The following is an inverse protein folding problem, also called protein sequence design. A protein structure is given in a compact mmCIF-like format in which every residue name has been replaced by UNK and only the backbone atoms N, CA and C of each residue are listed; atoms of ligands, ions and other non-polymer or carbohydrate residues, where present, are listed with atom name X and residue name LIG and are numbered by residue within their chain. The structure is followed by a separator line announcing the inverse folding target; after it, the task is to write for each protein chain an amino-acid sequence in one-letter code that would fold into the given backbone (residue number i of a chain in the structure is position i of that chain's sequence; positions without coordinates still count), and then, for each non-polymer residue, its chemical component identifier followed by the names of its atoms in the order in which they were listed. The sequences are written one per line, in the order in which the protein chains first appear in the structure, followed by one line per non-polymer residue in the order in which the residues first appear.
data_IF_274111876104
#
_entry.id   IF_274111876104
#
_cell.length_a   1.000
_cell.length_b   1.000
_cell.length_c   1.000
_cell.angle_alpha   90.00
_cell.angle_beta   90.00
_cell.angle_gamma   90.00
#
_symmetry.space_group_name_H-M   'P 1'
#
loop_
_entity.id
_entity.type
_entity.pdbx_description
1 polymer ?
#
# COMPACT_ATOMS: atom_id res chain seq x y z
N UNK A 1 -27.83 -13.52 -4.96
CA UNK A 1 -26.56 -12.38 -4.97
C UNK A 1 -26.48 -11.87 -3.48
N UNK A 2 -25.49 -12.27 -2.96
CA UNK A 2 -24.90 -11.71 -1.11
C UNK A 2 -24.64 -10.06 -1.42
N UNK A 3 -25.26 -9.35 -0.83
CA UNK A 3 -24.91 -7.96 -0.94
C UNK A 3 -24.06 -7.72 0.31
N UNK A 4 -22.88 -7.03 0.00
CA UNK A 4 -21.66 -6.35 0.84
C UNK A 4 -22.17 -4.81 1.21
N UNK A 5 -21.65 -4.43 2.02
CA UNK A 5 -22.10 -2.68 2.19
C UNK A 5 -20.45 -2.90 2.39
N UNK A 6 -19.79 -1.78 2.49
CA UNK A 6 -18.92 -1.13 2.35
C UNK A 6 -18.39 0.90 2.59
N UNK A 7 -17.73 1.61 3.70
CA UNK A 7 -17.38 2.19 3.86
C UNK A 7 -15.90 3.11 3.63
N UNK A 8 -15.55 3.92 3.23
CA UNK A 8 -14.44 4.23 1.95
C UNK A 8 -13.68 5.64 3.01
N UNK A 9 -12.84 5.57 4.08
CA UNK A 9 -12.24 6.32 4.52
C UNK A 9 -10.70 6.56 4.02
N UNK A 10 -11.20 7.77 3.46
CA UNK A 10 -9.85 8.39 2.32
C UNK A 10 -10.82 7.94 0.96
N UNK A 11 -10.25 8.91 0.46
CA UNK A 11 -11.02 9.15 -1.27
C UNK A 11 -10.44 10.10 -2.05
N UNK A 12 -8.71 10.17 -1.69
CA UNK A 12 -7.78 10.39 -2.80
C UNK A 12 -7.72 9.84 -4.21
N UNK A 13 -6.26 9.53 -4.62
CA UNK A 13 -5.53 9.15 -5.75
C UNK A 13 -6.28 7.30 -5.81
N UNK A 14 -6.22 7.08 -4.16
CA UNK A 14 -6.04 5.25 -4.47
C UNK A 14 -8.02 5.42 -4.11
N UNK A 15 -8.58 6.62 -3.66
CA UNK A 15 -9.93 5.98 -3.08
C UNK A 15 -11.14 6.10 -4.40
N UNK A 16 -10.41 7.44 -5.34
CA UNK A 16 -11.11 7.41 -6.60
C UNK A 16 -10.55 6.42 -7.56
N UNK A 17 -9.42 6.12 -7.53
CA UNK A 17 -9.00 4.68 -8.61
C UNK A 17 -10.26 3.54 -7.86
N UNK A 18 -10.22 3.08 -6.57
CA UNK A 18 -10.85 2.08 -5.96
C UNK A 18 -12.40 2.29 -6.58
N UNK A 19 -12.94 3.19 -6.28
CA UNK A 19 -14.67 3.86 -6.96
C UNK A 19 -14.90 3.30 -8.13
N UNK A 20 -13.39 4.13 -8.91
CA UNK A 20 -13.38 3.68 -10.61
C UNK A 20 -13.35 2.06 -10.97
N UNK A 21 -13.18 1.27 -10.01
CA UNK A 21 -12.30 -0.05 -10.23
C UNK A 21 -13.60 -0.65 -9.31
N UNK A 22 -14.54 -0.58 -8.89
CA UNK A 22 -15.89 -1.04 -8.34
C UNK A 22 -16.77 -1.29 -9.30
N UNK A 23 -17.15 -0.03 -10.15
CA UNK A 23 -18.03 -0.02 -10.70
C UNK A 23 -17.60 -0.55 -12.01
N UNK A 24 -16.02 -0.98 -12.84
CA UNK A 24 -15.53 -1.52 -13.98
C UNK A 24 -16.01 -3.17 -13.13
N UNK A 25 -15.83 -3.17 -12.08
CA UNK A 25 -15.99 -4.95 -11.83
C UNK A 25 -17.03 -5.14 -11.67
N UNK A 26 -17.89 -4.44 -11.27
CA UNK A 26 -19.62 -4.84 -11.21
C UNK A 26 -20.55 -6.18 -11.92
N UNK A 27 -20.46 -6.07 -12.83
CA UNK A 27 -20.62 -7.33 -14.10
C UNK A 27 -19.68 -8.88 -13.67
N UNK A 28 -18.49 -8.50 -13.49
CA UNK A 28 -17.63 -9.77 -12.72
C UNK A 28 -18.08 -10.50 -11.24
N UNK A 29 -18.33 -9.39 -10.83
CA UNK A 29 -18.98 -9.80 -9.49
C UNK A 29 -20.14 -10.41 -9.01
N UNK A 30 -21.10 -10.15 -9.95
CA UNK A 30 -22.38 -10.56 -10.43
C UNK A 30 -22.19 -12.10 -10.85
N UNK A 31 -21.59 -12.23 -11.70
CA UNK A 31 -21.53 -13.37 -12.54
C UNK A 31 -20.80 -14.60 -12.08
N UNK A 32 -19.77 -14.27 -11.69
CA UNK A 32 -18.53 -14.93 -10.93
C UNK A 32 -18.55 -15.58 -9.53
N UNK A 33 -18.99 -14.59 -8.55
CA UNK A 33 -19.35 -14.10 -7.33
C UNK A 33 -20.72 -14.52 -6.98
N UNK A 34 -21.66 -14.07 -7.45
CA UNK A 34 -22.78 -14.24 -6.97
C UNK A 34 -23.20 -12.68 -5.52
N UNK A 35 -21.79 -11.65 -6.13
CA UNK A 35 -22.07 -10.69 -5.19
C UNK A 35 -22.20 -9.13 -5.74
N UNK A 36 -22.42 -8.66 -4.69
CA UNK A 36 -23.13 -7.23 -5.04
C UNK A 36 -22.32 -6.09 -4.00
N UNK A 37 -21.13 -5.32 -4.33
CA UNK A 37 -20.64 -4.75 -3.90
C UNK A 37 -21.38 -2.99 -3.23
N UNK A 38 -22.14 -2.53 -2.49
CA UNK A 38 -21.76 -1.43 -2.37
C UNK A 38 -21.23 -0.30 -1.49
N UNK A 39 -21.27 0.77 -1.92
CA UNK A 39 -20.63 1.86 -0.85
C UNK A 39 -21.75 2.88 -0.19
N UNK A 40 -21.79 2.27 1.23
CA UNK A 40 -22.50 3.33 2.12
C UNK A 40 -21.93 4.45 2.81
N UNK A 41 -20.95 4.68 2.34
CA UNK A 41 -19.96 5.90 2.93
C UNK A 41 -19.36 6.29 2.42
N UNK A 42 -18.58 7.51 2.20
CA UNK A 42 -17.39 8.19 2.20
C UNK A 42 -17.10 9.35 2.40
N UNK A 43 -15.84 8.89 3.69
CA UNK A 43 -15.24 10.14 4.31
C UNK A 43 -13.74 10.53 3.79
N UNK A 44 -13.74 11.99 3.40
CA UNK A 44 -12.50 12.20 2.94
C UNK A 44 -11.89 13.70 4.09
N UNK A 45 -10.36 14.32 3.74
CA UNK A 45 -9.64 15.22 4.38
C UNK A 45 -10.60 16.27 4.32
N UNK A 46 -11.07 16.90 3.04
CA UNK A 46 -11.56 17.89 2.58
C UNK A 46 -12.53 18.40 1.99
N UNK A 47 -13.63 17.90 0.93
CA UNK A 47 -14.66 17.37 0.99
C UNK A 47 -15.41 16.81 1.92
N UNK A 48 -15.80 16.75 2.85
CA UNK A 48 -16.46 16.27 3.91
C UNK A 48 -16.69 14.71 3.85
N UNK A 49 -17.97 14.53 4.05
CA UNK A 49 -18.37 12.63 3.83
C UNK A 49 -19.73 13.00 3.61
N UNK A 50 -20.35 11.32 3.03
CA UNK A 50 -21.54 11.19 2.68
C UNK A 50 -22.29 10.01 3.43
N UNK A 51 -22.68 9.37 3.96
CA UNK A 51 -23.74 8.16 4.31
C UNK A 51 -24.61 7.92 3.67
N UNK A 52 -24.80 7.04 3.01
CA UNK A 52 -26.51 6.71 2.46
C UNK A 52 -26.58 4.91 2.79
N UNK A 53 -27.28 4.26 3.29
CA UNK A 53 -27.45 3.18 3.70
C UNK A 53 -28.49 2.31 1.90
N UNK A 54 -28.76 3.00 1.28
CA UNK A 54 -29.35 1.80 -0.03
C UNK A 54 -27.95 2.42 -0.69
N UNK A 55 -26.92 3.22 -0.50
CA UNK A 55 -25.54 3.14 -1.30
C UNK A 55 -25.30 4.52 -1.93
N UNK A 56 -24.22 4.99 -1.89
CA UNK A 56 -23.52 6.20 -2.15
C UNK A 56 -23.37 5.90 -3.66
N UNK A 57 -23.81 7.26 -4.84
CA UNK A 57 -23.70 7.12 -5.87
C UNK A 57 -21.97 7.19 -6.19
N UNK A 58 -21.49 6.71 -6.60
CA UNK A 58 -20.11 6.57 -6.91
C UNK A 58 -19.70 7.74 -8.28
N UNK A 59 -20.48 7.62 -9.53
CA UNK A 59 -20.26 8.54 -10.56
C UNK A 59 -20.55 9.77 -9.80
N UNK A 60 -21.30 10.30 -9.41
CA UNK A 60 -21.76 11.05 -8.68
C UNK A 60 -20.55 11.95 -7.78
N UNK A 61 -19.99 10.78 -6.89
CA UNK A 61 -19.11 11.25 -5.89
C UNK A 61 -18.03 11.92 -6.48
N UNK A 62 -17.91 11.10 -7.24
CA UNK A 62 -16.70 11.25 -8.75
C UNK A 62 -16.49 12.72 -9.14
N UNK A 63 -17.54 12.93 -9.62
CA UNK A 63 -18.13 14.34 -10.53
C UNK A 63 -17.96 15.44 -9.10
N UNK A 64 -18.46 15.14 -8.10
CA UNK A 64 -18.00 16.61 -6.86
C UNK A 64 -17.07 16.79 -6.70
N UNK A 65 -16.25 15.69 -6.12
CA UNK A 65 -14.83 16.06 -5.52
C UNK A 65 -13.90 16.85 -7.18
N UNK A 66 -14.07 16.04 -8.38
CA UNK A 66 -13.13 16.92 -9.65
C UNK A 66 -13.64 18.17 -9.86
N UNK A 67 -14.69 18.42 -8.95
CA UNK A 67 -15.41 19.74 -9.72
C UNK A 67 -15.33 21.05 -8.13
N UNK A 68 -15.07 20.08 -7.20
CA UNK A 68 -14.48 20.46 -5.59
C UNK A 68 -15.53 20.94 -4.92
N UNK A 69 -16.96 20.52 -4.92
CA UNK A 69 -18.07 20.26 -4.14
C UNK A 69 -18.02 19.42 -3.54
N UNK A 70 -18.77 19.68 -2.45
CA UNK A 70 -18.86 18.86 -0.96
C UNK A 70 -19.90 17.50 -1.44
N UNK A 71 -19.33 16.65 -0.35
CA UNK A 71 -19.58 14.98 -0.80
C UNK A 71 -21.30 15.01 0.00
N UNK A 72 -21.45 15.89 1.15
CA UNK A 72 -22.60 16.18 1.89
C UNK A 72 -24.04 16.01 0.93
N UNK A 73 -23.48 16.54 -0.06
CA UNK A 73 -24.86 16.50 -0.65
C UNK A 73 -25.97 15.00 -1.61
N UNK A 74 -24.89 13.98 -1.31
CA UNK A 74 -24.99 12.51 -1.30
C UNK A 74 -25.36 11.90 0.22
N UNK A 75 -25.29 12.61 0.76
CA UNK A 75 -25.18 12.35 2.79
C UNK A 75 -27.19 12.19 2.64
N UNK A 76 -27.86 11.22 3.09
CA UNK A 76 -29.39 10.59 3.33
C UNK A 76 -30.16 11.84 4.12
N UNK A 77 -29.40 12.22 5.67
CA UNK A 77 -29.64 13.42 5.97
C UNK A 77 -28.93 14.61 6.16
N UNK A 78 -28.13 15.15 5.17
CA UNK A 78 -27.25 15.92 4.80
C UNK A 78 -26.53 16.50 5.95
N UNK A 79 -26.25 15.39 7.01
CA UNK A 79 -24.89 15.05 7.93
C UNK A 79 -23.64 15.16 7.29
N UNK A 80 -22.31 15.71 8.25
CA UNK A 80 -21.11 15.79 7.35
C UNK A 80 -20.39 15.30 9.14
N UNK A 81 -19.84 14.01 8.77
CA UNK A 81 -19.09 13.46 9.86
C UNK A 81 -17.60 13.60 9.31
N UNK A 82 -16.98 13.31 10.49
CA UNK A 82 -15.28 13.19 10.36
C UNK A 82 -15.01 12.20 11.47
N UNK A 83 -13.30 11.47 10.85
CA UNK A 83 -12.91 10.73 11.81
C UNK A 83 -13.43 9.52 12.24
N UNK A 84 -13.68 9.26 13.56
CA UNK A 84 -14.33 7.96 13.87
C UNK A 84 -15.59 8.89 14.46
N UNK A 85 -16.26 9.69 14.17
CA UNK A 85 -17.82 10.09 13.74
C UNK A 85 -18.10 9.72 12.85
N UNK A 86 -17.53 9.55 11.59
CA UNK A 86 -17.76 8.65 10.73
C UNK A 86 -18.36 7.11 10.64
N UNK A 87 -17.20 6.35 10.76
CA UNK A 87 -16.83 4.95 11.23
C UNK A 87 -18.40 4.92 12.23
N UNK A 88 -18.16 5.35 13.26
CA UNK A 88 -19.15 5.12 14.55
C UNK A 88 -20.97 5.25 13.50
N UNK A 89 -20.99 5.81 12.68
CA UNK A 89 -22.84 6.78 12.11
C UNK A 89 -22.48 5.94 11.10
N UNK A 90 -21.90 5.19 10.21
CA UNK A 90 -21.52 4.16 9.03
C UNK A 90 -21.52 2.73 9.30
N UNK A 91 -23.00 2.08 8.96
CA UNK A 91 -23.15 0.65 9.49
C UNK A 91 -22.38 -0.32 8.19
N UNK A 92 -21.27 0.01 7.45
CA UNK A 92 -20.74 -0.51 6.79
C UNK A 92 -20.05 -1.82 6.97
N UNK A 93 -20.23 -3.35 6.77
CA UNK A 93 -19.59 -4.42 7.18
C UNK A 93 -18.13 -3.92 6.83
N UNK A 94 -17.46 -3.18 6.28
CA UNK A 94 -16.23 -2.98 5.90
C UNK A 94 -15.88 -1.66 6.23
N UNK A 95 -14.30 -1.37 6.54
CA UNK A 95 -13.78 -0.25 6.27
C UNK A 95 -13.00 -0.76 5.30
N UNK A 96 -13.30 0.61 4.45
CA UNK A 96 -12.01 0.75 3.49
C UNK A 96 -11.21 1.40 3.71
N UNK A 97 -10.29 1.82 4.18
CA UNK A 97 -8.88 2.70 4.67
C UNK A 97 -7.52 3.22 3.71
N UNK A 98 -7.79 4.42 3.33
CA UNK A 98 -6.18 4.71 1.80
C UNK A 98 -6.47 6.18 2.30
N UNK A 99 -6.31 6.87 3.39
CA UNK A 99 -5.95 7.68 4.12
C UNK A 99 -4.40 8.17 4.33
N UNK A 100 -3.83 9.21 4.06
CA UNK A 100 -2.55 10.26 3.96
C UNK A 100 -1.85 8.90 5.12
N UNK A 101 -0.41 8.75 4.54
CA UNK A 101 0.32 8.18 5.42
C UNK A 101 0.93 9.38 6.34
N UNK A 102 1.39 9.07 7.71
CA UNK A 102 2.17 8.94 8.98
C UNK A 102 3.16 8.22 9.54
N UNK A 103 4.14 7.97 8.97
CA UNK A 103 5.18 7.72 9.24
C UNK A 103 5.35 6.95 10.57
N UNK A 104 5.54 8.45 11.20
CA UNK A 104 6.01 8.21 12.63
C UNK A 104 5.35 7.71 14.04
N UNK A 105 3.54 7.10 13.55
CA UNK A 105 3.21 6.59 14.69
C UNK A 105 2.01 6.06 14.34
N UNK A 106 1.54 6.10 12.63
CA UNK A 106 0.68 5.40 11.85
C UNK A 106 -0.77 5.86 12.19
N UNK A 107 -0.89 7.11 12.63
CA UNK A 107 -2.25 8.39 13.07
C UNK A 107 -2.53 9.04 11.90
N UNK A 108 -3.97 9.48 11.83
CA UNK A 108 -5.29 8.79 12.99
C UNK A 108 -5.71 7.49 12.08
N UNK A 109 -4.77 7.35 10.90
CA UNK A 109 -5.18 5.51 10.18
C UNK A 109 -5.77 4.55 11.47
N UNK A 110 -4.69 4.06 12.39
CA UNK A 110 -4.63 3.01 13.74
C UNK A 110 -5.98 3.69 14.39
N UNK A 111 -6.13 4.78 14.61
CA UNK A 111 -6.75 4.76 15.36
C UNK A 111 -8.52 4.79 14.65
N UNK A 112 -8.68 4.40 13.61
CA UNK A 112 -10.07 4.28 12.34
C UNK A 112 -9.55 2.74 12.18
N UNK A 113 -9.02 2.26 12.27
CA UNK A 113 -9.20 0.77 12.28
C UNK A 113 -9.07 -0.12 13.17
N UNK A 114 -9.08 0.54 14.50
CA UNK A 114 -9.57 0.36 15.73
C UNK A 114 -10.62 0.45 16.05
N UNK A 115 -11.24 1.50 15.78
CA UNK A 115 -12.42 1.98 16.24
C UNK A 115 -13.55 1.06 15.31
N UNK A 116 -13.31 0.87 13.71
CA UNK A 116 -14.03 0.07 13.13
C UNK A 116 -14.23 -1.49 13.22
N UNK A 117 -12.69 -2.23 14.10
CA UNK A 117 -12.91 -3.14 14.59
C UNK A 117 -13.91 -3.37 15.63
N UNK A 118 -14.14 -2.18 16.43
CA UNK A 118 -14.52 -2.12 18.09
C UNK A 118 -16.46 -2.02 17.44
N UNK A 119 -16.49 -1.35 16.25
CA UNK A 119 -18.28 -1.30 15.77
C UNK A 119 -18.19 -2.73 14.70
N UNK A 120 -17.68 -3.84 14.99
CA UNK A 120 -18.04 -5.16 14.22
C UNK A 120 -17.25 -4.90 12.88
N UNK A 121 -16.76 -4.24 12.01
CA UNK A 121 -16.32 -4.29 10.86
C UNK A 121 -15.13 -4.94 10.14
N UNK A 122 -15.15 -5.57 8.85
CA UNK A 122 -13.51 -5.84 8.49
C UNK A 122 -13.11 -4.54 8.10
N UNK A 123 -11.82 -4.58 8.25
CA UNK A 123 -10.83 -3.61 7.74
C UNK A 123 -9.58 -3.96 6.29
N UNK A 124 -9.68 -3.10 5.65
CA UNK A 124 -8.78 -2.95 4.74
C UNK A 124 -7.89 -2.13 4.14
N UNK A 125 -6.73 -1.91 4.73
CA UNK A 125 -5.99 -0.36 4.69
C UNK A 125 -4.81 -0.68 3.37
N UNK A 126 -4.60 0.47 2.49
CA UNK A 126 -3.95 0.63 2.01
C UNK A 126 -2.33 1.50 2.96
N UNK A 127 -2.66 1.71 4.20
CA UNK A 127 -1.85 2.57 4.99
C UNK A 127 -0.55 1.47 5.42
N UNK A 128 0.47 1.84 5.36
CA UNK A 128 1.47 1.32 5.89
C UNK A 128 1.74 1.78 7.62
N UNK A 129 0.97 2.61 7.99
CA UNK A 129 1.55 3.20 8.70
C UNK A 129 0.78 2.18 10.05
N UNK A 130 -0.36 2.05 10.19
CA UNK A 130 -1.34 0.89 10.75
C UNK A 130 -0.02 -0.72 10.59
N UNK A 131 -0.22 -0.90 9.70
CA UNK A 131 0.89 -2.21 9.51
C UNK A 131 2.25 -2.14 10.42
N UNK A 132 2.83 -0.96 10.35
CA UNK A 132 4.26 -0.97 11.23
C UNK A 132 4.05 -0.84 12.82
N UNK A 133 2.85 0.04 13.19
CA UNK A 133 2.71 0.47 14.08
C UNK A 133 2.00 -0.07 15.60
N UNK A 134 0.63 -1.00 14.43
CA UNK A 134 -0.48 -1.28 14.83
C UNK A 134 -1.00 -2.74 14.52
N UNK A 135 0.23 -3.53 13.88
CA UNK A 135 -0.22 -4.60 13.43
C UNK A 135 -0.83 -6.19 14.45
N UNK A 136 0.12 -5.87 15.14
CA UNK A 136 0.16 -7.21 16.49
C UNK A 136 -1.86 -6.71 17.26
N UNK A 137 -1.85 -5.59 17.35
CA UNK A 137 -2.57 -5.01 17.73
C UNK A 137 -4.12 -5.09 17.77
N UNK A 138 -4.33 -4.72 15.89
CA UNK A 138 -5.19 -5.00 15.42
C UNK A 138 -5.22 -6.33 14.83
N UNK A 139 -4.54 -7.21 14.71
CA UNK A 139 -4.48 -8.67 14.24
C UNK A 139 -5.20 -9.02 15.87
N UNK A 140 -4.84 -9.23 16.93
CA UNK A 140 -5.34 -9.40 18.03
C UNK A 140 -7.02 -9.03 17.63
N UNK A 141 -6.84 -8.12 18.19
CA UNK A 141 -8.08 -7.15 18.37
C UNK A 141 -9.41 -7.76 17.38
N UNK A 142 -9.00 -7.90 15.65
CA UNK A 142 -9.57 -8.60 14.72
C UNK A 142 -10.00 -9.67 14.90
N UNK A 143 -9.21 -10.66 15.75
CA UNK A 143 -9.59 -11.91 15.55
C UNK A 143 -10.76 -11.96 17.44
N UNK A 144 -10.72 -11.33 18.00
CA UNK A 144 -11.49 -11.15 19.45
C UNK A 144 -12.69 -10.81 18.84
N UNK A 145 -12.68 -9.75 17.45
CA UNK A 145 -14.27 -9.54 16.82
C UNK A 145 -14.67 -10.36 16.25
N UNK A 146 -14.05 -11.62 15.53
CA UNK A 146 -14.25 -12.24 14.26
C UNK A 146 -14.69 -11.32 13.18
N UNK A 147 -13.31 -10.63 13.13
CA UNK A 147 -13.32 -9.99 11.73
C UNK A 147 -11.65 -9.88 11.43
N UNK A 148 -11.59 -9.13 10.17
CA UNK A 148 -10.65 -9.44 9.58
C UNK A 148 -10.03 -8.23 9.04
N UNK A 149 -8.51 -8.37 9.04
CA UNK A 149 -7.35 -7.11 9.08
C UNK A 149 -6.72 -7.47 7.94
N UNK A 150 -6.97 -7.19 6.44
CA UNK A 150 -6.09 -7.28 5.39
C UNK A 150 -5.54 -5.84 4.97
N UNK A 151 -4.21 -6.05 4.57
CA UNK A 151 -3.60 -4.64 4.14
C UNK A 151 -2.40 -4.98 2.78
N UNK A 152 -3.13 -5.58 2.18
CA UNK A 152 -2.11 -6.09 0.68
C UNK A 152 -1.31 -4.96 0.34
N UNK A 153 -2.18 -3.67 -0.30
CA UNK A 153 -2.04 -2.80 -0.44
C UNK A 153 -1.32 -1.57 -0.08
N UNK A 154 -0.39 -2.26 1.24
CA UNK A 154 0.71 -1.45 2.17
C UNK A 154 1.70 -1.64 1.44
N UNK A 155 2.12 -2.75 1.11
CA UNK A 155 3.36 -2.48 0.02
C UNK A 155 3.28 -3.66 -1.44
N UNK A 156 4.04 -3.00 -2.16
CA UNK A 156 4.24 -3.21 -3.95
C UNK A 156 2.51 -3.06 -3.84
N UNK A 157 1.39 -2.47 -3.90
CA UNK A 157 0.50 -1.31 -4.19
C UNK A 157 -0.62 -2.62 -4.48
N UNK A 158 -0.83 -3.38 -5.98
CA UNK A 158 -1.54 -4.64 -6.21
C UNK A 158 -1.21 -5.79 -6.14
N UNK A 159 0.39 -6.26 -5.75
CA UNK A 159 1.03 -7.43 -6.26
C UNK A 159 0.67 -8.08 -4.87
N UNK A 160 0.54 -9.40 -5.10
CA UNK A 160 0.35 -10.17 -3.83
C UNK A 160 1.77 -10.75 -3.53
N UNK A 161 1.24 -9.99 -2.05
CA UNK A 161 3.20 -10.07 -1.63
C UNK A 161 2.31 -10.72 -0.13
N UNK A 162 1.52 -9.95 1.17
CA UNK A 162 1.27 -10.76 2.06
C UNK A 162 0.15 -11.93 2.11
N UNK A 163 -0.74 -11.60 1.42
CA UNK A 163 -1.65 -13.07 0.87
C UNK A 163 -1.11 -14.08 0.04
N UNK A 164 -0.10 -14.48 -0.80
CA UNK A 164 1.01 -14.53 -1.13
C UNK A 164 1.44 -16.26 -0.10
N UNK A 165 1.75 -15.69 0.60
CA UNK A 165 2.45 -16.53 2.23
C UNK A 165 1.46 -16.90 3.47
N UNK A 166 0.32 -15.64 3.11
CA UNK A 166 -1.00 -16.39 4.36
C UNK A 166 -1.65 -17.55 3.64
N UNK A 167 -1.53 -17.85 2.18
CA UNK A 167 -2.98 -18.31 1.60
C UNK A 167 -2.16 -19.71 1.24
N UNK A 168 -1.32 -18.91 -0.25
CA UNK A 168 -0.91 -20.36 -1.12
C UNK A 168 0.62 -20.71 -1.30
N UNK A 169 1.30 -20.29 -0.24
CA UNK A 169 2.44 -21.15 0.38
C UNK A 169 2.24 -20.96 1.85
N UNK A 170 1.47 -21.97 2.40
CA UNK A 170 1.27 -22.43 3.88
C UNK A 170 2.66 -23.16 4.27
N UNK A 171 3.04 -22.56 5.33
CA UNK A 171 4.20 -23.17 6.01
C UNK A 171 5.55 -23.40 5.49
N UNK A 172 6.12 -22.12 4.42
CA UNK A 172 6.90 -21.72 3.63
C UNK A 172 7.65 -21.17 4.69
N UNK A 173 9.32 -21.22 5.07
CA UNK A 173 9.50 -20.39 6.03
C UNK A 173 11.02 -19.57 5.35
N UNK A 174 10.39 -17.59 5.51
CA UNK A 174 11.12 -17.00 4.94
C UNK A 174 12.33 -16.08 5.30
N UNK A 175 13.72 -16.68 5.23
CA UNK A 175 14.65 -16.03 5.78
C UNK A 175 15.36 -14.94 5.64
N UNK A 176 14.88 -14.38 4.40
CA UNK A 176 15.31 -13.19 3.52
C UNK A 176 14.79 -12.30 2.38
N UNK A 177 14.74 -11.10 2.38
CA UNK A 177 14.18 -10.68 1.47
C UNK A 177 14.96 -9.70 0.43
N UNK A 178 15.27 -9.07 -0.82
CA UNK A 178 15.52 -8.18 -1.30
C UNK A 178 15.15 -7.41 -2.54
N UNK A 179 14.98 -6.23 -2.74
CA UNK A 179 14.16 -5.52 -3.44
C UNK A 179 14.38 -4.55 -3.95
N UNK A 180 13.60 -4.08 -4.69
CA UNK A 180 13.41 -2.18 -4.93
C UNK A 180 11.96 -1.96 -4.61
N UNK A 181 11.72 -1.52 -3.55
CA UNK A 181 10.29 -1.36 -2.96
C UNK A 181 9.86 0.28 -3.23
N UNK A 182 11.02 1.64 -3.94
CA UNK A 182 10.18 2.38 -3.68
C UNK A 182 10.79 2.96 -5.20
N UNK A 183 9.45 3.04 -5.67
CA UNK A 183 9.67 3.46 -7.70
C UNK A 183 9.72 4.87 -7.87
N UNK A 184 9.68 5.79 -6.82
CA UNK A 184 10.24 7.29 -6.97
C UNK A 184 11.76 7.15 -6.97
N UNK A 185 12.59 6.27 -6.08
CA UNK A 185 13.89 6.78 -6.57
C UNK A 185 14.30 5.77 -7.51
N UNK A 186 14.00 4.66 -7.96
CA UNK A 186 14.02 4.04 -8.54
C UNK A 186 13.85 5.09 -10.42
N UNK A 187 13.03 5.25 -10.38
CA UNK A 187 12.69 5.97 -11.67
C UNK A 187 13.81 7.13 -11.50
N UNK A 188 13.94 8.30 -10.21
CA UNK A 188 15.38 9.48 -10.71
C UNK A 188 16.37 8.37 -10.80
N UNK A 189 17.01 7.61 -10.05
CA UNK A 189 18.02 7.23 -11.01
C UNK A 189 18.40 6.96 -12.50
N UNK A 190 17.07 6.04 -12.92
CA UNK A 190 17.20 6.17 -13.90
C UNK A 190 17.26 7.63 -15.17
N UNK A 191 16.46 8.34 -14.94
CA UNK A 191 16.60 9.67 -15.26
C UNK A 191 17.83 10.35 -15.34
N UNK A 192 18.83 10.06 -13.79
CA UNK A 192 20.50 10.47 -13.81
C UNK A 192 21.24 9.35 -15.04
N UNK A 193 21.15 8.38 -14.81
CA UNK A 193 21.56 7.54 -15.82
C UNK A 193 21.01 8.34 -17.38
N UNK A 194 20.26 8.43 -18.12
CA UNK A 194 19.71 9.38 -19.01
C UNK A 194 20.69 10.75 -19.31
N UNK A 195 21.10 11.05 -18.38
CA UNK A 195 21.99 11.94 -18.31
C UNK A 195 21.21 13.57 -17.75
N UNK A 196 20.43 13.41 -16.91
CA UNK A 196 19.60 14.24 -16.44
C UNK A 196 20.70 14.69 -14.81
N UNK A 197 20.32 16.26 -14.72
CA UNK A 197 21.11 16.24 -13.28
C UNK A 197 19.69 15.61 -11.75
N UNK A 198 20.23 15.39 -10.60
CA UNK A 198 19.47 15.33 -10.02
C UNK A 198 18.80 15.90 -9.71
N UNK A 199 18.62 17.27 -9.60
CA UNK A 199 17.58 18.11 -9.52
C UNK A 199 16.34 18.02 -10.28
N UNK A 200 17.17 17.98 -12.21
CA UNK A 200 16.17 18.12 -12.98
C UNK A 200 15.25 16.53 -12.81
N UNK A 201 16.07 15.66 -12.55
CA UNK A 201 15.38 14.38 -12.16
C UNK A 201 14.19 14.48 -11.44
N UNK A 202 14.85 15.03 -9.76
CA UNK A 202 12.99 15.20 -9.35
C UNK A 202 12.30 16.15 -10.02
N UNK A 203 12.80 17.66 -10.47
CA UNK A 203 11.66 17.90 -10.96
C UNK A 203 10.30 16.99 -12.34
N UNK A 204 11.13 16.29 -13.17
CA UNK A 204 10.48 15.50 -13.36
C UNK A 204 9.27 14.40 -13.27
N UNK A 205 10.37 13.92 -11.60
CA UNK A 205 9.42 13.19 -11.12
C UNK A 205 7.64 13.91 -10.85
N UNK A 206 8.02 15.00 -10.49
CA UNK A 206 7.37 15.74 -9.88
C UNK A 206 6.25 16.15 -11.01
N UNK A 207 6.41 16.26 -12.13
CA UNK A 207 5.81 16.37 -13.31
C UNK A 207 4.76 14.93 -14.15
N UNK A 208 5.65 14.06 -13.55
CA UNK A 208 4.34 12.54 -13.67
C UNK A 208 3.67 12.57 -12.29
N UNK A 209 3.94 13.42 -11.23
CA UNK A 209 3.62 12.92 -10.05
C UNK A 209 3.74 11.97 -9.00
N UNK A 210 4.69 11.11 -9.69
CA UNK A 210 5.26 10.15 -8.50
C UNK A 210 6.31 10.62 -7.49
N UNK A 211 6.76 11.86 -7.46
CA UNK A 211 7.38 12.52 -6.42
C UNK A 211 6.82 13.85 -6.15
N UNK A 212 6.55 14.05 -4.88
CA UNK A 212 5.61 15.01 -3.96
C UNK A 212 7.08 16.40 -3.74
N UNK A 213 6.03 17.40 -3.29
CA UNK A 213 6.98 18.71 -3.61
C UNK A 213 8.36 18.68 -2.98
N UNK A 214 7.78 17.76 -1.91
CA UNK A 214 9.03 17.75 -0.42
C UNK A 214 9.40 16.06 -0.97
N UNK A 215 10.64 15.90 -1.59
CA UNK A 215 10.90 14.47 -2.18
C UNK A 215 11.77 13.42 -0.74
N UNK A 216 11.66 14.40 0.25
CA UNK A 216 12.65 13.39 1.47
C UNK A 216 12.08 12.21 1.78
N UNK A 217 10.94 12.46 1.67
CA UNK A 217 10.22 10.91 2.04
C UNK A 217 10.74 9.12 1.27
N UNK A 218 10.95 9.84 0.09
CA UNK A 218 11.40 8.82 -1.15
C UNK A 218 13.26 8.97 -1.78
N UNK A 219 13.51 10.10 -1.25
CA UNK A 219 14.98 10.73 -1.64
C UNK A 219 16.00 10.30 -0.55
N UNK A 220 15.63 10.06 0.72
CA UNK A 220 16.36 10.17 2.01
C UNK A 220 16.03 8.59 2.00
N UNK A 221 14.94 7.51 1.88
CA UNK A 221 14.44 6.43 1.48
C UNK A 221 13.71 6.07 2.92
N UNK A 222 13.15 7.04 3.27
CA UNK A 222 12.03 6.59 4.27
C UNK A 222 11.08 5.70 4.19
N UNK A 223 10.65 5.95 2.67
CA UNK A 223 9.29 5.41 2.07
C UNK A 223 9.49 4.14 1.78
N UNK A 224 10.88 3.75 1.38
CA UNK A 224 11.47 2.23 1.81
C UNK A 224 11.77 1.32 2.90
N UNK A 225 12.12 2.47 3.70
CA UNK A 225 12.18 1.91 5.58
C UNK A 225 11.08 1.53 5.68
N UNK A 226 9.96 2.29 5.49
CA UNK A 226 8.61 1.80 6.75
C UNK A 226 8.23 0.41 5.95
N UNK A 227 8.56 0.37 4.01
CA UNK A 227 7.85 -0.82 3.45
C UNK A 227 8.68 -1.89 4.19
N UNK A 228 10.48 -1.89 4.50
CA UNK A 228 11.24 -2.73 5.11
C UNK A 228 10.63 -3.64 6.56
N UNK A 229 10.50 -2.18 6.84
CA UNK A 229 9.58 -2.58 8.41
C UNK A 229 8.57 -3.24 8.38
N UNK A 230 7.41 -3.10 7.40
CA UNK A 230 6.22 -3.56 7.16
C UNK A 230 6.65 -5.05 7.03
N UNK A 231 7.11 -5.43 5.82
CA UNK A 231 7.82 -6.97 5.89
C UNK A 231 7.86 -7.43 7.15
N UNK A 232 8.98 -6.74 7.38
CA UNK A 232 9.44 -7.92 8.68
C UNK A 232 9.25 -8.15 9.63
N UNK A 233 7.90 -6.84 10.10
CA UNK A 233 6.94 -7.30 10.90
C UNK A 233 5.71 -8.31 10.71
N UNK A 234 5.55 -7.98 9.26
CA UNK A 234 4.62 -9.62 8.81
C UNK A 234 4.97 -10.71 8.66
N UNK A 235 6.28 -10.52 7.79
CA UNK A 235 6.47 -11.99 7.44
C UNK A 235 7.44 -12.87 8.44
N UNK A 236 8.14 -11.79 8.86
CA UNK A 236 9.19 -12.98 10.02
C UNK A 236 8.51 -12.30 11.38
N UNK A 237 7.38 -11.85 11.44
CA UNK A 237 7.05 -11.29 12.99
C UNK A 237 7.82 -10.88 13.82
N UNK A 238 8.84 -10.33 13.30
CA UNK A 238 9.39 -9.06 14.00
C UNK A 238 9.29 -7.97 13.82
N UNK A 239 8.86 -7.30 15.07
CA UNK A 239 8.29 -6.04 14.96
C UNK A 239 9.62 -4.91 15.16
N UNK A 240 9.56 -3.95 14.21
CA UNK A 240 10.44 -2.97 13.94
C UNK A 240 10.26 -1.81 13.56
N UNK A 241 10.82 -0.70 13.73
CA UNK A 241 10.21 0.94 13.00
C UNK A 241 10.95 1.01 11.74
N UNK A 242 10.92 2.32 11.24
CA UNK A 242 11.16 2.94 10.10
C UNK A 242 12.95 3.51 10.58
N UNK A 243 13.22 4.06 11.75
CA UNK A 243 14.10 4.50 12.47
C UNK A 243 14.92 3.12 12.42
N UNK A 244 14.40 2.34 12.83
CA UNK A 244 15.60 0.86 13.37
C UNK A 244 16.34 0.63 11.71
N UNK A 245 15.57 0.81 10.33
CA UNK A 245 16.47 0.39 9.51
C UNK A 245 17.71 1.34 8.91
N UNK A 246 18.64 0.46 8.91
CA UNK A 246 19.74 0.97 8.67
C UNK A 246 19.70 1.96 6.80
N UNK A 247 19.46 3.03 6.73
CA UNK A 247 18.87 3.76 5.91
C UNK A 247 19.95 4.81 5.55
N UNK A 248 20.45 4.98 4.08
CA UNK A 248 20.74 5.44 3.06
C UNK A 248 19.98 5.55 1.93
N UNK A 249 19.74 7.06 1.45
CA UNK A 249 19.53 7.60 0.54
C UNK A 249 20.13 8.00 -0.77
N UNK A 250 19.60 8.46 -2.04
CA UNK A 250 20.02 8.45 -2.94
C UNK A 250 20.38 9.94 -3.02
N UNK A 251 20.28 11.08 -1.98
CA UNK A 251 20.82 12.56 -2.15
C UNK A 251 21.91 12.82 -2.67
N UNK A 252 22.76 11.63 -1.67
CA UNK A 252 24.43 11.84 -2.50
C UNK A 252 25.17 11.13 -3.84
N UNK A 253 24.44 10.90 -4.12
CA UNK A 253 24.25 9.91 -5.71
C UNK A 253 24.99 10.80 -6.72
N UNK A 254 25.72 11.15 -7.49
CA UNK A 254 26.21 12.33 -8.10
C UNK A 254 26.16 11.72 -9.69
N UNK A 255 26.27 12.18 -10.58
CA UNK A 255 26.38 12.21 -11.93
C UNK A 255 27.49 11.27 -12.53
N UNK A 256 28.93 11.58 -11.70
CA UNK A 256 29.86 10.84 -11.43
C UNK A 256 29.70 9.62 -11.47
N UNK A 257 29.27 9.47 -9.97
CA UNK A 257 28.80 8.14 -9.85
C UNK A 257 28.37 7.26 -10.29
N UNK A 258 27.00 7.64 -11.26
CA UNK A 258 26.01 6.92 -12.08
C UNK A 258 26.91 6.84 -13.53
N UNK A 259 27.57 7.52 -13.86
CA UNK A 259 28.73 7.51 -14.88
C UNK A 259 29.62 6.34 -15.10
N UNK A 260 30.25 6.35 -13.77
CA UNK A 260 31.35 5.68 -13.02
C UNK A 260 30.96 4.14 -13.48
N UNK A 261 29.16 3.80 -12.73
CA UNK A 261 28.78 2.68 -12.85
C UNK A 261 28.41 2.21 -14.66
N UNK A 262 27.85 3.01 -14.79
CA UNK A 262 27.20 2.97 -16.76
C UNK A 262 29.06 2.56 -17.43
N UNK A 263 29.49 2.57 -17.11
CA UNK A 263 30.57 2.84 -17.70
C UNK A 263 31.64 1.29 -17.60
N UNK A 264 31.03 0.67 -16.42
CA UNK A 264 31.64 -0.89 -15.78
C UNK A 264 29.99 -1.63 -15.82
N UNK A 265 29.21 -1.19 -16.99
CA UNK A 265 28.27 -2.05 -17.37
C UNK A 265 27.42 -2.26 -15.66
N UNK A 266 27.34 -1.39 -14.89
CA UNK A 266 26.18 -1.36 -13.72
C UNK A 266 25.50 0.05 -13.72
N UNK A 267 24.67 -0.36 -12.18
CA UNK A 267 23.29 0.73 -12.44
C UNK A 267 23.51 1.06 -11.09
N UNK A 268 23.03 1.93 -10.77
CA UNK A 268 22.65 2.34 -9.00
C UNK A 268 21.21 2.11 -9.05
N UNK A 269 21.17 1.18 -7.78
CA UNK A 269 19.12 1.13 -7.41
C UNK A 269 19.15 1.07 -5.87
N UNK A 270 17.98 2.11 -5.21
CA UNK A 270 17.90 2.17 -4.17
C UNK A 270 17.10 0.54 -3.62
N UNK A 271 18.30 -0.47 -3.00
CA UNK A 271 18.10 -2.02 -2.59
C UNK A 271 18.10 -1.60 -1.16
N UNK A 272 16.77 -2.26 -0.99
CA UNK A 272 15.57 -3.03 0.34
C UNK A 272 16.55 -3.93 0.48
N UNK A 273 16.39 -4.59 1.43
CA UNK A 273 16.73 -5.78 1.95
C UNK A 273 16.29 -5.83 3.93
N UNK A 274 16.37 -7.13 4.34
CA UNK A 274 16.22 -8.01 5.60
C UNK A 274 16.78 -9.50 5.62
N UNK A 275 16.88 -9.43 6.74
CA UNK A 275 17.85 -11.37 6.70
C UNK A 275 17.54 -11.23 8.03
N UNK A 276 16.63 -12.34 8.60
CA UNK A 276 16.82 -13.30 10.27
C UNK A 276 17.31 -14.59 10.34
N UNK A 277 17.65 -15.37 11.31
CA UNK A 277 18.18 -16.13 11.78
C UNK A 277 16.98 -16.56 13.06
N UNK A 278 16.17 -17.59 12.44
CA UNK A 278 14.80 -17.89 13.56
C UNK A 278 14.67 -16.84 13.75
N UNK A 279 14.23 -16.41 15.14
CA UNK A 279 13.30 -15.09 15.78
C UNK A 279 14.18 -13.79 15.84
N UNK A 280 15.22 -13.70 15.26
CA UNK A 280 16.21 -12.60 15.27
C UNK A 280 16.65 -11.78 14.57
N UNK A 281 16.44 -10.60 14.18
CA UNK A 281 16.82 -10.07 12.83
C UNK A 281 17.92 -9.71 12.57
N UNK A 282 18.67 -10.25 11.37
CA UNK A 282 20.09 -10.07 11.50
C UNK A 282 20.77 -8.79 10.94
N UNK A 283 19.89 -8.46 9.81
CA UNK A 283 19.80 -6.97 9.21
C UNK A 283 18.72 -6.22 8.94
N UNK A 284 18.24 -4.91 8.71
CA UNK A 284 17.61 -4.40 7.72
C UNK A 284 17.48 -3.20 7.38
N UNK A 285 18.27 -3.09 5.73
CA UNK A 285 18.70 -2.13 5.34
C UNK A 285 18.10 -1.49 4.09
N UNK A 286 18.57 -0.47 3.64
CA UNK A 286 17.63 0.58 2.25
C UNK A 286 18.94 1.51 1.97
N UNK A 287 19.62 0.83 1.39
CA UNK A 287 20.97 1.47 0.51
C UNK A 287 20.88 1.94 -1.01
N UNK A 288 21.62 2.70 -1.15
CA UNK A 288 21.98 2.95 -2.72
C UNK A 288 22.84 1.76 -3.30
N UNK A 289 23.39 0.90 -3.64
CA UNK A 289 23.92 -0.08 -4.19
C UNK A 289 23.95 -0.25 -6.19
N UNK A 290 25.49 -0.78 -6.42
CA UNK A 290 25.70 -0.77 -8.02
C UNK A 290 25.32 -2.50 -8.01
N UNK A 291 24.17 -2.30 -9.22
CA UNK A 291 24.12 -4.21 -9.71
C UNK A 291 24.38 -3.82 -10.73
N UNK A 292 24.62 -5.49 -11.72
CA UNK A 292 25.55 -5.67 -12.68
C UNK A 292 24.04 -6.84 -13.07
N UNK A 293 24.24 -6.67 -14.79
CA UNK A 293 23.56 -7.55 -15.07
C UNK A 293 23.07 -9.27 -15.05
N UNK A 294 24.14 -9.44 -13.81
CA UNK A 294 23.63 -10.79 -12.97
C UNK A 294 22.46 -10.82 -11.74
N UNK A 295 22.30 -9.60 -11.33
CA UNK A 295 21.45 -9.06 -10.17
C UNK A 295 20.43 -9.48 -10.97
N UNK A 296 18.85 -10.02 -10.60
CA UNK A 296 17.73 -9.43 -10.38
C UNK A 296 17.24 -8.48 -10.54
N UNK A 297 17.69 -6.87 -9.99
CA UNK A 297 17.70 -5.75 -9.76
C UNK A 297 17.74 -4.82 -10.85
N UNK A 298 18.65 -5.56 -11.60
CA UNK A 298 19.39 -4.33 -12.91
C UNK A 298 18.42 -4.18 -13.62
N UNK A 299 17.76 -4.91 -13.96
CA UNK A 299 15.97 -4.60 -15.21
C UNK A 299 15.29 -4.23 -14.55
N UNK A 300 14.71 -4.17 -13.20
CA UNK A 300 13.93 -3.19 -13.15
C UNK A 300 14.09 -1.74 -12.71
N UNK A 301 13.07 -1.04 -13.96
CA UNK A 301 13.37 0.26 -14.30
C UNK A 301 11.59 0.91 -14.21
N UNK A 302 12.08 2.27 -14.30
CA UNK A 302 11.23 3.17 -14.55
C UNK A 302 10.38 3.65 -13.06
N UNK A 303 9.20 3.04 -12.89
CA UNK A 303 8.52 3.12 -11.91
C UNK A 303 8.29 1.49 -11.13
N UNK A 304 8.72 0.33 -11.68
CA UNK A 304 8.91 -0.99 -11.21
C UNK A 304 9.02 -0.76 -10.24
N UNK A 305 8.20 -2.37 -9.56
CA UNK A 305 8.87 -2.66 -8.25
C UNK A 305 9.12 -3.88 -8.08
N UNK A 306 9.80 -4.49 -7.51
CA UNK A 306 10.43 -5.86 -7.51
C UNK A 306 11.02 -6.05 -6.19
N UNK A 307 10.83 -8.06 -5.52
CA UNK A 307 11.27 -8.08 -4.62
C UNK A 307 11.33 -9.77 -4.63
N UNK A 308 12.46 -10.27 -4.11
CA UNK A 308 12.84 -11.79 -3.90
C UNK A 308 12.94 -12.10 -2.39
N UNK A 309 12.44 -13.25 -2.56
CA UNK A 309 12.55 -14.05 -1.42
C UNK A 309 13.67 -15.28 -1.10
N UNK A 310 13.97 -15.01 0.23
CA UNK A 310 14.98 -16.52 0.39
C UNK A 310 14.14 -17.31 1.00
N UNK A 311 14.29 -18.63 0.85
CA UNK A 311 13.15 -19.20 1.73
C UNK A 311 13.62 -20.39 1.72
N UNK A 312 13.08 -21.13 2.75
CA UNK A 312 13.99 -22.62 3.49
C UNK A 312 13.67 -23.92 1.72
N UNK A 313 12.34 -23.79 1.24
CA UNK A 313 11.82 -24.36 -0.05
C UNK A 313 12.14 -24.13 -0.78
N UNK A 314 12.06 -22.91 -1.04
CA UNK A 314 11.46 -22.34 -3.01
C UNK A 314 13.00 -21.39 -3.02
N UNK A 315 14.01 -21.88 -3.59
CA UNK A 315 14.81 -20.48 -3.90
C UNK A 315 14.78 -19.90 -4.99
N UNK A 316 14.69 -18.92 -4.83
CA UNK A 316 14.81 -17.59 -5.67
C UNK A 316 12.59 -16.92 -6.14
N UNK A 317 12.02 -17.50 -5.25
CA UNK A 317 10.69 -16.76 -5.59
C UNK A 317 10.79 -15.34 -5.77
N UNK A 318 10.51 -14.65 -6.62
CA UNK A 318 10.02 -13.24 -6.87
C UNK A 318 9.08 -12.75 -7.65
N UNK A 319 8.66 -11.63 -7.17
CA UNK A 319 7.34 -10.87 -7.76
C UNK A 319 8.14 -9.65 -8.19
N UNK A 320 7.52 -9.42 -10.00
CA UNK A 320 8.06 -8.06 -10.44
C UNK A 320 6.31 -7.31 -10.55
N UNK A 321 6.46 -5.81 -9.98
CA UNK A 321 5.33 -5.29 -10.26
C UNK A 321 5.54 -4.25 -11.34
N UNK A 322 5.41 -3.93 -12.70
CA UNK A 322 6.02 -3.32 -13.74
C UNK A 322 4.87 -1.70 -14.06
N UNK A 323 5.21 -0.58 -13.74
CA UNK A 323 4.89 0.51 -13.84
C UNK A 323 3.31 0.47 -13.16
N UNK A 324 3.42 0.39 -11.70
CA UNK A 324 2.18 0.57 -11.03
C UNK A 324 1.53 1.89 -11.02
N UNK A 325 0.28 2.04 -10.72
CA UNK A 325 -0.41 3.56 -10.42
C UNK A 325 -1.42 3.01 -9.62
N UNK A 326 -2.51 4.30 -9.60
CA UNK A 326 -3.63 4.16 -7.99
C UNK A 326 -4.70 3.37 -8.87
N UNK A 327 -4.12 2.42 -9.72
CA UNK A 327 -5.64 1.37 -10.11
C UNK A 327 -5.18 -0.42 -9.71
N UNK A 328 -3.27 0.01 -9.47
CA UNK A 328 -3.06 -1.52 -9.38
C UNK A 328 -3.00 -1.76 -7.43
N UNK A 329 -3.15 -0.30 -7.05
CA UNK A 329 -3.32 -0.06 -5.17
C UNK A 329 -4.48 -0.12 -5.23
N UNK A 330 -5.84 0.33 -5.88
CA UNK A 330 -6.78 -0.57 -6.12
C UNK A 330 -7.20 -1.63 -6.07
N UNK A 331 -6.61 -2.66 -6.91
CA UNK A 331 -6.76 -3.98 -7.04
C UNK A 331 -6.19 -4.39 -5.51
N UNK A 332 -5.16 -4.47 -4.81
CA UNK A 332 -4.51 -4.79 -3.66
C UNK A 332 -6.10 -4.87 -2.87
N UNK A 333 -6.53 -3.80 -2.49
CA UNK A 333 -7.70 -3.55 -1.20
C UNK A 333 -8.95 -4.30 -1.87
N UNK A 334 -9.36 -4.06 -3.71
CA UNK A 334 -10.63 -4.91 -3.80
C UNK A 334 -9.64 -6.33 -3.58
N UNK A 335 -8.91 -6.87 -3.77
CA UNK A 335 -8.47 -8.11 -3.60
C UNK A 335 -9.08 -8.87 -1.87
N UNK A 336 -8.22 -7.98 -0.98
CA UNK A 336 -8.60 -8.34 0.18
C UNK A 336 -9.73 -8.38 0.62
N UNK A 337 -10.65 -7.32 0.06
CA UNK A 337 -12.22 -7.51 0.46
C UNK A 337 -12.69 -8.85 -0.12
N UNK A 338 -12.36 -9.29 -1.46
CA UNK A 338 -12.97 -10.70 -1.71
C UNK A 338 -12.62 -11.73 -1.39
N UNK A 339 -11.14 -11.76 -0.78
CA UNK A 339 -10.53 -12.32 0.07
C UNK A 339 -10.67 -12.98 1.85
N UNK A 340 -11.14 -11.62 2.52
CA UNK A 340 -12.00 -11.76 3.19
C UNK A 340 -13.52 -12.10 3.09
N UNK A 341 -13.75 -11.60 2.17
CA UNK A 341 -15.81 -12.18 1.95
C UNK A 341 -15.18 -14.40 1.99
N UNK A 342 -14.59 -14.41 1.17
CA UNK A 342 -14.06 -16.12 0.72
C UNK A 342 -13.76 -16.74 2.17
N UNK A 343 -12.93 -16.57 3.19
CA UNK A 343 -12.44 -16.58 4.01
C UNK A 343 -13.83 -16.62 5.24
N UNK A 344 -14.63 -15.74 5.17
CA UNK A 344 -16.07 -15.83 6.01
C UNK A 344 -16.78 -16.57 5.13
N UNK A 345 -17.09 -17.00 4.44
CA UNK A 345 -17.80 -17.97 3.35
C UNK A 345 -18.06 -19.16 4.01
N UNK A 346 -17.01 -19.82 4.23
CA UNK A 346 -16.50 -21.10 4.36
C UNK A 346 -16.67 -21.96 6.04
N UNK A 347 -16.93 -20.59 6.44
CA UNK A 347 -17.13 -21.24 8.36
C UNK A 347 -18.78 -21.27 8.59
#
# INVERSE_FOLDING_TARGET
MRQISIALMGFGNVGKAFAKLLLRKQAILKSDFDLEIIVTGIATGSHGSAINSAGVNLNRALELIESGYPLTTLCENGQNFNGEAFINACSAEFLVESTPLNPFDGQPALSYLKSALNRGKHIVSANKGPVVFGYNELSVLAEKRNKAYFFESAVMDGAPIFSLFREALPAVEIRAFSGILNSCTNYLLDLMANGYSFDDAVLKGQQIGITETDPSADIDGWDASIKVAALSTVLFGIPITPQQVDRTGIRDITAEMIKDATENGEKWKLACSAQRQGNHLLSAVVKPQRVNAQSALYNINGTSSYVVFETDVLPGLGIVETDPGPETTAYGMFADILNIIKKFSYV
#
